data_IF_246623383172
#
_entry.id   IF_246623383172
#
_cell.length_a   1.000
_cell.length_b   1.000
_cell.length_c   1.000
_cell.angle_alpha   90.00
_cell.angle_beta   90.00
_cell.angle_gamma   90.00
#
_symmetry.space_group_name_H-M   'P 1'
#
loop_
_entity.id
_entity.type
_entity.pdbx_description
1 polymer ?
#
# COMPACT_ATOMS: atom_id res chain seq x y z
N UNK A 1 16.32 -42.00 8.00
CA UNK A 1 16.99 -40.95 7.66
C UNK A 1 16.35 -39.81 8.05
N UNK A 2 16.58 -38.84 9.20
CA UNK A 2 16.12 -37.95 9.39
C UNK A 2 16.12 -36.17 8.45
N UNK A 3 15.00 -36.33 7.51
CA UNK A 3 15.28 -35.26 6.59
C UNK A 3 15.05 -34.13 7.56
N UNK A 4 16.54 -33.79 7.43
CA UNK A 4 17.06 -32.49 8.18
C UNK A 4 16.27 -31.50 7.20
N UNK A 5 15.00 -30.84 7.33
CA UNK A 5 13.82 -29.77 6.58
C UNK A 5 15.37 -28.48 6.77
N UNK A 6 16.06 -28.01 5.64
CA UNK A 6 16.59 -27.33 5.67
C UNK A 6 15.85 -25.88 5.81
N UNK A 7 16.02 -25.42 7.14
CA UNK A 7 14.73 -24.62 6.90
C UNK A 7 15.67 -23.19 6.39
N UNK A 8 14.87 -22.95 5.33
CA UNK A 8 15.28 -21.62 4.48
C UNK A 8 15.73 -20.33 5.05
N UNK A 9 14.80 -19.90 6.11
CA UNK A 9 15.06 -19.03 7.29
C UNK A 9 14.95 -19.81 8.75
N UNK A 10 16.05 -19.00 9.20
CA UNK A 10 16.17 -19.36 10.93
C UNK A 10 15.26 -18.59 11.33
N UNK A 11 14.56 -19.41 12.66
CA UNK A 11 13.77 -18.85 13.61
C UNK A 11 13.88 -17.14 13.80
N UNK A 12 15.46 -16.87 14.11
CA UNK A 12 15.62 -15.62 13.95
C UNK A 12 15.76 -14.23 13.07
N UNK A 13 15.79 -15.27 12.09
CA UNK A 13 15.65 -14.27 10.60
C UNK A 13 13.91 -13.83 10.54
N UNK A 14 13.24 -15.12 10.53
CA UNK A 14 11.66 -14.69 10.84
C UNK A 14 11.44 -13.53 11.84
N UNK A 15 12.01 -13.85 13.18
CA UNK A 15 11.38 -13.17 14.12
C UNK A 15 12.03 -11.73 13.82
N UNK A 16 12.64 -11.47 13.20
CA UNK A 16 13.65 -10.17 12.54
C UNK A 16 12.67 -9.43 11.59
N UNK A 17 12.95 -10.30 10.40
CA UNK A 17 11.56 -9.40 9.38
C UNK A 17 9.72 -9.12 10.44
N UNK A 18 9.65 -9.56 11.17
CA UNK A 18 8.14 -9.70 11.81
C UNK A 18 8.09 -8.74 12.28
N UNK A 19 9.12 -8.58 13.39
CA UNK A 19 9.17 -7.14 14.23
C UNK A 19 9.38 -5.68 13.16
N UNK A 20 10.86 -5.88 12.35
CA UNK A 20 10.85 -5.17 11.50
C UNK A 20 9.73 -4.91 10.71
N UNK A 21 8.93 -5.40 9.73
CA UNK A 21 7.80 -5.55 8.68
C UNK A 21 6.64 -4.59 10.26
N UNK A 22 6.50 -4.62 11.22
CA UNK A 22 5.59 -4.25 12.31
C UNK A 22 6.18 -2.88 12.47
N UNK A 23 7.51 -2.47 12.29
CA UNK A 23 7.66 -1.19 12.88
C UNK A 23 8.50 -0.31 11.57
N UNK A 24 8.73 -1.09 10.63
CA UNK A 24 8.82 -0.35 9.28
C UNK A 24 8.25 1.05 9.06
N UNK A 25 9.65 2.22 8.92
CA UNK A 25 9.20 3.54 8.44
C UNK A 25 9.63 3.37 6.93
N UNK A 26 8.02 3.87 6.14
CA UNK A 26 8.14 3.81 4.83
C UNK A 26 7.46 3.17 4.13
N UNK A 27 7.91 2.51 2.64
CA UNK A 27 7.29 1.67 1.87
C UNK A 27 7.53 0.24 2.47
N UNK A 28 6.60 -0.55 1.55
CA UNK A 28 6.72 -2.08 1.98
C UNK A 28 8.01 -2.81 0.75
N UNK A 29 7.93 -2.25 -0.16
CA UNK A 29 8.53 -2.16 -1.41
C UNK A 29 9.96 -1.54 -0.41
N UNK A 30 10.20 -0.86 0.25
CA UNK A 30 12.00 -0.03 0.37
C UNK A 30 11.94 -1.29 1.39
N UNK A 31 11.37 -1.29 2.32
CA UNK A 31 11.42 -2.49 3.28
C UNK A 31 12.15 -4.02 3.12
N UNK A 32 11.34 -4.29 1.92
CA UNK A 32 11.62 -5.86 1.45
C UNK A 32 13.06 -5.67 0.55
N UNK A 33 13.33 -4.53 0.00
CA UNK A 33 14.90 -4.17 0.02
C UNK A 33 15.42 -3.98 0.51
N UNK A 34 15.47 -3.49 1.61
CA UNK A 34 16.37 -3.66 2.60
C UNK A 34 16.34 -5.00 3.16
N UNK A 35 15.83 -5.50 4.19
CA UNK A 35 15.93 -7.00 4.02
C UNK A 35 16.12 -7.72 3.36
N UNK A 36 15.66 -8.17 2.27
CA UNK A 36 16.25 -8.53 0.92
C UNK A 36 18.43 -8.49 0.90
N UNK A 37 18.94 -7.48 0.97
CA UNK A 37 20.14 -7.36 0.91
C UNK A 37 20.88 -7.60 2.36
N UNK A 38 19.89 -7.73 3.59
CA UNK A 38 20.27 -7.95 5.41
C UNK A 38 20.68 -9.18 5.15
N UNK A 39 19.68 -10.07 4.65
CA UNK A 39 19.45 -11.64 4.79
C UNK A 39 20.40 -12.36 3.31
N UNK A 40 20.89 -11.37 2.64
CA UNK A 40 21.42 -11.71 1.46
C UNK A 40 20.23 -12.98 0.42
N UNK A 41 18.88 -12.56 0.28
CA UNK A 41 17.98 -13.13 -0.17
C UNK A 41 17.30 -12.47 -1.32
N UNK A 42 16.73 -13.32 -2.21
CA UNK A 42 15.96 -12.43 -3.29
C UNK A 42 15.00 -11.66 -2.38
N UNK A 43 14.08 -10.09 -3.08
CA UNK A 43 12.91 -9.45 -2.52
C UNK A 43 11.85 -10.48 -2.73
N UNK A 44 11.86 -11.29 -3.78
CA UNK A 44 10.53 -12.28 -3.83
C UNK A 44 10.55 -13.50 -2.63
N UNK A 45 11.88 -14.03 -2.26
CA UNK A 45 11.78 -14.69 -1.40
C UNK A 45 11.61 -14.01 0.28
N UNK A 46 11.72 -12.82 0.74
CA UNK A 46 11.28 -12.20 1.55
C UNK A 46 9.77 -12.00 1.66
N UNK A 47 9.20 -11.56 0.49
CA UNK A 47 7.65 -11.32 -0.04
C UNK A 47 6.89 -12.75 -0.16
N UNK A 48 7.60 -13.66 -0.29
CA UNK A 48 6.38 -15.02 0.11
C UNK A 48 6.67 -15.38 1.17
N UNK A 49 7.71 -14.73 1.80
CA UNK A 49 7.89 -15.21 3.60
C UNK A 49 6.61 -14.43 4.17
N UNK A 50 6.88 -13.21 4.07
CA UNK A 50 5.88 -12.13 4.75
C UNK A 50 4.24 -12.50 4.29
N UNK A 51 4.37 -13.41 3.41
CA UNK A 51 2.53 -13.99 2.45
C UNK A 51 2.55 -14.74 3.36
N UNK A 52 3.67 -15.93 3.62
CA UNK A 52 2.99 -17.20 4.36
C UNK A 52 2.85 -17.21 5.78
N UNK A 53 3.73 -16.10 6.45
CA UNK A 53 3.09 -15.52 7.76
C UNK A 53 1.81 -14.70 8.00
N UNK A 54 1.23 -14.09 7.23
CA UNK A 54 -0.02 -13.54 6.46
C UNK A 54 0.01 -12.24 6.87
N UNK A 55 1.29 -11.84 7.09
CA UNK A 55 1.81 -10.28 7.11
C UNK A 55 1.98 -9.15 6.03
N UNK A 56 2.14 -9.52 5.17
CA UNK A 56 2.04 -8.94 3.60
C UNK A 56 0.71 -8.16 3.07
N UNK A 57 0.50 -6.87 3.72
CA UNK A 57 -0.25 -6.02 3.40
C UNK A 57 -0.03 -5.21 2.32
N UNK A 58 -0.71 -5.03 1.01
CA UNK A 58 -0.70 -4.60 -0.33
C UNK A 58 -0.76 -2.97 0.38
N UNK A 59 0.19 -2.00 -0.19
CA UNK A 59 -0.19 -0.74 0.36
C UNK A 59 -1.10 -0.06 0.03
N UNK A 60 -1.81 0.86 0.60
CA UNK A 60 -2.68 1.66 -0.61
C UNK A 60 -2.03 2.62 -1.19
N UNK A 61 -2.51 2.77 -2.69
CA UNK A 61 -2.04 3.66 -3.37
C UNK A 61 -2.04 5.01 -3.25
N UNK A 62 -1.29 5.32 -2.92
CA UNK A 62 -0.79 6.90 -2.49
C UNK A 62 -0.40 7.56 -4.36
N UNK A 63 -0.98 8.55 -4.78
CA UNK A 63 -0.37 9.34 -5.57
C UNK A 63 1.13 9.94 -5.37
N UNK A 64 1.60 10.35 -6.40
CA UNK A 64 3.38 10.78 -5.94
C UNK A 64 3.39 12.00 -5.59
N UNK A 65 2.76 12.52 -4.76
CA UNK A 65 2.27 13.58 -4.12
C UNK A 65 2.09 13.19 -2.26
N UNK A 66 1.80 11.47 -2.56
CA UNK A 66 1.46 10.84 -1.31
C UNK A 66 -0.39 11.27 -0.80
N UNK A 67 -1.08 11.91 -1.33
CA UNK A 67 -2.21 11.82 -1.25
C UNK A 67 -2.77 10.27 -1.87
N UNK A 68 -4.15 9.89 -1.12
CA UNK A 68 -4.94 8.85 -1.70
C UNK A 68 -5.14 8.96 -3.61
N UNK A 69 -5.27 7.76 -3.93
CA UNK A 69 -5.90 8.18 -5.28
C UNK A 69 -7.01 7.95 -5.46
N UNK A 70 -7.49 9.64 -5.51
CA UNK A 70 -8.90 9.61 -5.42
C UNK A 70 -9.42 9.67 -7.40
N UNK A 71 -10.38 8.58 -7.61
CA UNK A 71 -11.03 8.70 -9.08
C UNK A 71 -12.02 10.02 -9.26
N UNK A 72 -12.11 10.57 -10.47
CA UNK A 72 -13.14 11.41 -11.05
C UNK A 72 -14.55 11.24 -10.62
N UNK A 73 -14.78 9.83 -10.18
CA UNK A 73 -16.15 9.48 -9.46
C UNK A 73 -16.53 9.54 -8.57
N UNK A 74 -15.30 9.66 -7.42
CA UNK A 74 -15.27 9.77 -5.85
C UNK A 74 -15.60 11.28 -6.08
N UNK A 75 -14.79 12.32 -6.54
CA UNK A 75 -14.81 13.86 -6.47
C UNK A 75 -16.31 14.14 -6.75
N UNK A 76 -16.75 13.82 -7.69
CA UNK A 76 -18.60 14.08 -8.46
C UNK A 76 -19.21 13.43 -7.03
N UNK A 77 -18.89 12.05 -6.52
CA UNK A 77 -19.78 12.18 -5.38
C UNK A 77 -19.46 12.85 -4.30
N UNK A 78 -18.26 13.20 -3.84
CA UNK A 78 -18.22 14.19 -2.68
C UNK A 78 -18.79 15.15 -2.74
N UNK A 79 -18.88 16.10 -4.28
CA UNK A 79 -19.54 17.03 -4.93
C UNK A 79 -21.33 17.14 -4.68
N UNK A 80 -21.86 15.89 -5.12
CA UNK A 80 -23.28 15.84 -5.11
C UNK A 80 -24.02 15.34 -3.84
N UNK A 81 -22.95 14.55 -2.90
CA UNK A 81 -23.10 14.76 -1.39
C UNK A 81 -23.57 15.47 -1.14
N UNK A 82 -22.63 16.76 -1.20
CA UNK A 82 -22.31 17.73 -0.14
C UNK A 82 -23.40 18.57 -0.47
N UNK A 83 -24.29 18.54 -2.06
CA UNK A 83 -25.51 19.68 -2.37
C UNK A 83 -26.66 18.64 -2.08
N UNK A 84 -26.50 17.67 -1.75
CA UNK A 84 -27.51 16.98 -1.48
C UNK A 84 -28.44 16.43 -2.88
N UNK A 85 -28.05 16.63 -4.00
CA UNK A 85 -28.26 16.40 -5.47
C UNK A 85 -27.97 15.61 -6.48
N UNK A 86 -27.76 15.04 -7.68
CA UNK A 86 -27.27 14.47 -8.65
C UNK A 86 -26.83 15.71 -9.62
N UNK A 87 -25.49 15.75 -9.98
CA UNK A 87 -24.96 16.38 -11.03
C UNK A 87 -24.32 15.41 -11.70
N UNK A 88 -24.72 14.64 -13.01
CA UNK A 88 -24.02 13.58 -13.91
C UNK A 88 -23.17 13.99 -14.68
N UNK A 89 -23.61 15.51 -14.83
CA UNK A 89 -22.25 16.62 -16.11
C UNK A 89 -21.13 16.20 -15.50
N UNK A 90 -21.06 16.65 -14.61
CA UNK A 90 -19.65 16.85 -13.64
C UNK A 90 -18.52 16.08 -14.05
N UNK A 91 -18.55 14.68 -14.52
CA UNK A 91 -17.96 13.20 -14.96
C UNK A 91 -17.00 13.68 -16.19
N UNK A 92 -17.73 14.83 -16.90
CA UNK A 92 -17.00 15.55 -18.02
C UNK A 92 -15.87 16.55 -17.61
N UNK A 93 -16.67 17.19 -16.41
CA UNK A 93 -14.98 18.12 -15.97
C UNK A 93 -13.84 17.40 -15.80
N UNK A 94 -12.76 18.41 -15.59
CA UNK A 94 -11.46 17.76 -15.42
C UNK A 94 -11.46 17.46 -14.08
N UNK A 95 -10.52 16.63 -13.88
CA UNK A 95 -9.90 16.15 -12.64
C UNK A 95 -8.91 17.18 -11.81
N UNK A 96 -8.53 17.90 -12.39
CA UNK A 96 -8.25 19.51 -11.86
C UNK A 96 -9.54 20.39 -11.22
N UNK A 97 -10.30 20.51 -12.52
CA UNK A 97 -11.87 21.40 -11.80
C UNK A 97 -12.74 20.56 -10.16
N UNK A 98 -12.61 19.39 -10.68
CA UNK A 98 -13.23 18.72 -9.68
C UNK A 98 -12.85 18.75 -8.39
N UNK A 99 -11.51 18.22 -8.40
CA UNK A 99 -10.54 18.84 -6.62
C UNK A 99 -10.29 19.97 -6.20
N UNK A 100 -10.38 20.79 -7.42
CA UNK A 100 -10.63 22.00 -6.97
C UNK A 100 -11.75 22.75 -6.41
N UNK A 101 -12.73 22.28 -7.19
CA UNK A 101 -14.19 22.28 -6.19
C UNK A 101 -14.69 22.06 -5.03
N UNK A 102 -14.11 20.63 -4.66
CA UNK A 102 -14.09 19.89 -3.22
C UNK A 102 -13.40 20.74 -2.41
N UNK A 103 -12.00 20.86 -2.72
CA UNK A 103 -10.91 21.81 -1.60
C UNK A 103 -11.92 22.84 -1.26
N UNK A 104 -12.71 23.40 -2.28
CA UNK A 104 -13.56 24.74 -1.68
C UNK A 104 -14.78 24.50 -1.17
N UNK A 105 -15.38 23.19 -1.25
CA UNK A 105 -16.38 23.06 -0.43
C UNK A 105 -16.27 23.19 1.06
N UNK A 106 -17.24 24.13 1.44
CA UNK A 106 -16.29 24.66 2.89
C UNK A 106 -16.42 23.63 4.23
#
# INVERSE_FOLDING_TARGET
>A
MENTVQKNYTDEMVANLVSGYATKEGTNKEFVTEMAKELGRSTKSIVAKLVSLNLYVTEAKVTKTGLPVISKGTLVGQIENHFGFALPSLVKATKVDLQNLVDNLG
#
